data_IF_674449780867
#
_entry.id   IF_674449780867
#
_cell.length_a   1.000
_cell.length_b   1.000
_cell.length_c   1.000
_cell.angle_alpha   90.00
_cell.angle_beta   90.00
_cell.angle_gamma   90.00
#
_symmetry.space_group_name_H-M   'P 1'
#
loop_
_entity.id
_entity.type
_entity.pdbx_description
1 polymer ?
#
# COMPACT_ATOMS: atom_id res chain seq x y z
N UNK A 1 -12.91 14.75 -14.35
CA UNK A 1 -13.37 14.09 -12.94
C UNK A 1 -13.06 12.63 -12.52
N UNK A 2 -13.52 11.54 -13.24
CA UNK A 2 -13.13 10.09 -12.82
C UNK A 2 -12.16 9.57 -13.66
N UNK A 3 -12.53 9.98 -14.66
CA UNK A 3 -11.36 9.54 -15.71
C UNK A 3 -9.89 9.68 -15.09
N UNK A 4 -9.84 11.08 -15.02
CA UNK A 4 -8.62 11.91 -14.62
C UNK A 4 -8.12 11.07 -13.36
N UNK A 5 -8.97 10.92 -12.15
CA UNK A 5 -8.93 10.48 -10.97
C UNK A 5 -8.37 8.84 -11.29
N UNK A 6 -9.23 8.53 -12.12
CA UNK A 6 -8.65 6.61 -12.65
C UNK A 6 -7.02 6.65 -13.51
N UNK A 7 -6.80 7.64 -14.21
CA UNK A 7 -5.57 7.52 -14.74
C UNK A 7 -4.47 8.43 -14.08
N UNK A 8 -4.53 9.09 -12.66
CA UNK A 8 -3.88 9.99 -11.58
C UNK A 8 -3.38 8.03 -10.94
N UNK A 9 -4.29 7.85 -10.48
CA UNK A 9 -3.97 6.31 -10.20
C UNK A 9 -2.93 5.57 -10.80
N UNK A 10 -3.50 5.19 -12.07
CA UNK A 10 -2.38 4.59 -13.06
C UNK A 10 -1.20 4.98 -13.38
N UNK A 11 -1.04 6.04 -13.11
CA UNK A 11 0.24 7.08 -13.04
C UNK A 11 0.91 6.38 -11.92
N UNK A 12 0.14 6.69 -10.54
CA UNK A 12 0.93 6.72 -9.31
C UNK A 12 1.12 4.89 -8.87
N UNK A 13 0.80 4.01 -9.42
CA UNK A 13 1.09 2.92 -9.35
C UNK A 13 2.03 2.44 -10.25
N UNK A 14 2.15 2.95 -11.47
CA UNK A 14 3.33 2.73 -12.58
C UNK A 14 4.56 2.92 -11.45
N UNK A 15 4.81 4.28 -11.22
CA UNK A 15 5.74 5.08 -10.25
C UNK A 15 5.85 4.50 -9.18
N UNK A 16 5.22 3.72 -8.27
CA UNK A 16 5.25 3.01 -7.22
C UNK A 16 5.43 1.18 -7.22
N UNK A 17 6.36 1.16 -8.00
CA UNK A 17 6.53 -0.95 -7.91
C UNK A 17 7.03 -1.38 -6.44
N UNK A 18 7.34 -0.41 -5.17
CA UNK A 18 7.76 -0.80 -4.19
C UNK A 18 7.31 0.11 -2.66
N UNK A 19 6.91 -0.67 -1.96
CA UNK A 19 7.22 0.71 -0.51
C UNK A 19 7.67 1.72 -0.89
N UNK A 20 9.16 1.78 -0.65
CA UNK A 20 10.05 2.96 -1.05
C UNK A 20 9.66 4.01 -2.23
N UNK A 21 9.18 3.56 -3.28
CA UNK A 21 8.79 4.16 -4.60
C UNK A 21 7.02 4.98 -4.15
N UNK A 22 6.27 4.17 -3.41
CA UNK A 22 5.24 4.69 -3.62
C UNK A 22 5.08 5.73 -2.25
N UNK A 23 6.16 5.85 -1.41
CA UNK A 23 6.39 6.72 0.08
C UNK A 23 7.36 7.83 -1.25
N UNK A 24 8.09 8.01 -2.14
CA UNK A 24 8.63 8.47 -2.60
C UNK A 24 7.75 9.48 -3.83
N UNK A 25 6.93 8.35 -4.18
CA UNK A 25 5.49 9.24 -4.93
C UNK A 25 4.86 10.20 -4.28
N UNK A 26 4.37 9.89 -2.96
CA UNK A 26 3.71 10.59 -2.17
C UNK A 26 4.28 11.85 -1.43
N UNK A 27 5.18 11.37 -1.47
CA UNK A 27 6.48 12.88 -1.28
C UNK A 27 6.16 13.59 -2.08
N UNK A 28 6.75 13.46 -3.07
CA UNK A 28 6.73 14.61 -4.34
C UNK A 28 5.32 15.14 -4.59
N UNK A 29 4.19 14.82 -4.53
CA UNK A 29 2.80 15.19 -4.59
C UNK A 29 2.89 16.50 -3.84
N UNK A 30 2.81 15.98 -2.53
CA UNK A 30 2.70 16.86 -0.95
C UNK A 30 3.58 17.97 -1.35
N UNK A 31 5.56 17.92 -2.10
CA UNK A 31 5.86 18.84 -1.90
C UNK A 31 5.25 19.75 -3.06
N UNK A 32 5.05 19.18 -4.12
CA UNK A 32 4.03 20.47 -5.47
C UNK A 32 3.05 21.04 -4.55
N UNK A 33 2.23 20.10 -4.04
CA UNK A 33 1.06 20.61 -3.28
C UNK A 33 1.70 21.69 -2.55
N UNK A 34 2.81 21.93 -1.90
CA UNK A 34 3.78 23.08 -0.81
C UNK A 34 3.97 22.75 0.82
N UNK A 35 3.73 21.00 0.66
CA UNK A 35 3.76 20.46 2.04
C UNK A 35 5.66 20.72 2.74
N UNK A 36 5.85 20.75 3.56
CA UNK A 36 6.73 20.98 4.12
C UNK A 36 7.66 19.82 5.10
N UNK A 37 8.76 18.85 4.43
CA UNK A 37 9.19 17.81 5.11
C UNK A 37 9.36 18.04 6.21
N UNK A 38 9.34 17.22 7.84
CA UNK A 38 10.00 17.55 8.50
C UNK A 38 10.32 16.43 8.79
N UNK A 39 11.70 16.33 10.02
CA UNK A 39 12.74 15.32 9.95
C UNK A 39 12.47 15.01 11.42
N UNK A 40 12.74 14.07 11.68
CA UNK A 40 12.45 13.27 13.01
C UNK A 40 13.52 13.20 14.13
N UNK A 41 14.52 13.81 13.34
CA UNK A 41 15.98 14.13 14.35
C UNK A 41 15.85 15.39 15.12
N UNK A 42 14.69 16.40 14.22
CA UNK A 42 15.02 17.85 14.23
C UNK A 42 13.69 18.33 15.63
N UNK A 43 13.68 19.37 16.05
CA UNK A 43 13.02 20.46 16.34
C UNK A 43 11.64 20.58 15.79
N UNK A 44 10.57 20.43 15.86
CA UNK A 44 9.50 20.87 14.62
C UNK A 44 9.35 22.32 15.23
N UNK A 45 8.70 23.75 14.30
CA UNK A 45 8.13 24.30 14.13
C UNK A 45 6.81 24.59 13.26
N UNK A 46 6.10 24.03 13.96
CA UNK A 46 4.72 24.18 13.12
C UNK A 46 3.61 25.11 13.16
N UNK A 47 2.93 25.70 12.07
CA UNK A 47 2.23 26.52 12.13
C UNK A 47 0.44 25.94 12.06
N UNK A 48 -0.38 26.93 12.46
CA UNK A 48 -1.65 27.02 12.24
C UNK A 48 -2.09 26.89 10.62
N UNK A 49 -2.56 26.05 10.03
CA UNK A 49 -2.72 26.38 8.73
C UNK A 49 -1.47 25.90 7.86
N UNK A 50 -0.63 25.13 8.58
CA UNK A 50 0.90 24.67 7.74
C UNK A 50 0.25 23.26 7.60
N UNK A 51 0.94 22.78 6.29
CA UNK A 51 1.18 21.37 5.40
C UNK A 51 2.59 20.91 5.72
N UNK A 52 2.76 19.48 6.34
CA UNK A 52 3.57 19.02 6.28
C UNK A 52 3.90 17.75 6.30
N UNK A 53 4.85 17.05 6.04
CA UNK A 53 5.26 15.56 6.02
C UNK A 53 6.53 14.99 6.54
N UNK A 54 5.76 13.79 7.06
CA UNK A 54 7.42 13.13 7.63
C UNK A 54 7.05 11.41 7.12
N UNK A 55 8.66 10.95 6.80
CA UNK A 55 8.70 9.54 6.24
C UNK A 55 9.70 8.93 7.19
N UNK A 56 9.01 7.47 7.45
CA UNK A 56 10.12 6.63 8.02
C UNK A 56 10.87 5.20 7.28
N UNK A 57 12.11 4.97 7.03
CA UNK A 57 12.19 4.02 7.10
C UNK A 57 11.84 4.63 5.02
N UNK A 58 11.68 5.51 4.86
CA UNK A 58 11.65 5.73 3.10
C UNK A 58 10.20 5.10 2.70
N UNK A 59 10.28 3.93 3.26
CA UNK A 59 8.63 3.36 2.81
C UNK A 59 7.42 3.65 3.85
N UNK A 60 7.26 4.24 4.72
CA UNK A 60 6.43 4.38 5.19
C UNK A 60 5.71 6.77 5.45
N UNK A 61 4.96 7.07 5.64
CA UNK A 61 4.44 8.27 5.64
C UNK A 61 3.56 9.19 5.88
N UNK A 62 3.44 9.88 7.27
CA UNK A 62 2.49 11.09 7.93
C UNK A 62 2.58 12.23 6.97
N UNK A 63 1.08 12.60 6.37
CA UNK A 63 1.27 13.83 5.88
C UNK A 63 -0.15 14.55 6.86
N UNK A 64 0.63 15.89 7.02
CA UNK A 64 -0.19 16.83 7.99
C UNK A 64 -0.69 17.91 7.56
N UNK A 65 -2.02 18.22 7.50
CA UNK A 65 -2.56 19.51 7.21
C UNK A 65 -2.99 20.07 8.74
N UNK A 66 -2.67 21.19 9.06
CA UNK A 66 -3.07 21.96 10.55
C UNK A 66 -4.44 22.43 10.03
N UNK A 67 -5.42 22.95 10.58
CA UNK A 67 -6.36 23.47 10.57
C UNK A 67 -6.19 24.95 11.71
N UNK A 68 -7.53 25.77 11.69
CA UNK A 68 -7.19 26.68 12.45
C UNK A 68 -7.76 26.53 13.43
N UNK A 69 -8.27 25.43 14.11
CA UNK A 69 -9.25 24.70 15.31
C UNK A 69 -7.97 23.88 15.84
N UNK A 70 -7.83 24.05 17.46
CA UNK A 70 -7.14 23.17 17.80
C UNK A 70 -7.10 21.94 18.44
N UNK A 71 -6.08 21.37 17.87
CA UNK A 71 -6.08 19.66 18.26
C UNK A 71 -6.97 19.52 19.47
N UNK A 72 -6.77 19.96 20.27
CA UNK A 72 -7.50 19.95 21.65
C UNK A 72 -8.68 20.07 21.90
N UNK A 73 -9.48 20.92 20.56
CA UNK A 73 -10.93 20.88 20.65
C UNK A 73 -11.26 20.08 19.85
N UNK A 74 -10.96 19.86 18.41
CA UNK A 74 -11.41 19.37 17.53
C UNK A 74 -10.81 17.93 17.03
N UNK A 75 -9.85 17.57 17.48
CA UNK A 75 -8.87 16.34 17.48
C UNK A 75 -8.33 16.45 16.10
N UNK A 76 -7.87 15.06 15.57
CA UNK A 76 -7.65 14.74 13.73
C UNK A 76 -8.83 13.84 13.38
N UNK A 77 -8.83 14.29 11.99
CA UNK A 77 -9.48 13.68 11.33
C UNK A 77 -8.02 12.93 10.47
N UNK A 78 -8.11 11.33 10.76
CA UNK A 78 -7.29 10.33 10.37
C UNK A 78 -7.55 9.64 8.81
N UNK A 79 -6.82 9.41 7.92
CA UNK A 79 -7.11 8.28 7.25
C UNK A 79 -5.84 7.96 6.93
N UNK A 80 -6.06 6.03 7.41
CA UNK A 80 -5.05 4.86 7.39
C UNK A 80 -5.01 4.33 6.14
N UNK A 81 -4.02 4.18 5.79
CA UNK A 81 -3.55 2.87 4.48
C UNK A 81 -1.98 2.23 4.51
N UNK A 82 -1.77 1.13 3.50
CA UNK A 82 -0.12 1.24 3.83
C UNK A 82 -0.01 0.65 2.20
N UNK A 83 1.38 0.68 2.50
CA UNK A 83 2.20 1.35 1.53
C UNK A 83 2.48 0.02 0.26
N UNK A 84 2.54 -1.07 1.62
CA UNK A 84 3.36 -2.80 0.85
C UNK A 84 2.38 -3.51 0.29
N UNK A 85 2.62 -4.64 -0.56
CA UNK A 85 1.78 -5.50 -1.52
C UNK A 85 2.58 -6.73 -1.46
N UNK A 86 1.77 -7.68 -1.64
CA UNK A 86 2.65 -9.12 -1.81
C UNK A 86 3.45 -9.12 -2.78
N UNK A 87 4.82 -9.49 -3.03
CA UNK A 87 5.69 -9.99 -3.77
C UNK A 87 6.51 -11.08 -3.94
N UNK A 88 7.45 -10.88 -4.84
CA UNK A 88 8.47 -11.99 -4.71
C UNK A 88 10.10 -11.03 -4.15
N UNK A 89 10.72 -11.04 -3.22
CA UNK A 89 11.75 -10.27 -2.31
C UNK A 89 12.67 -10.89 -2.96
N UNK A 90 14.00 -9.92 -3.44
CA UNK A 90 15.62 -10.89 -3.73
C UNK A 90 16.05 -11.25 -2.28
N UNK A 91 16.57 -12.38 -2.39
CA UNK A 91 17.75 -13.13 -1.16
C UNK A 91 19.08 -12.18 -0.87
N UNK A 92 19.50 -11.94 0.35
CA UNK A 92 20.82 -11.71 0.10
C UNK A 92 22.22 -11.93 -0.70
N UNK A 93 21.76 -13.38 -0.68
CA UNK A 93 22.70 -14.50 -1.65
C UNK A 93 21.62 -15.37 -2.68
N UNK A 94 21.49 -14.24 -3.83
CA UNK A 94 20.39 -14.99 -4.48
C UNK A 94 20.62 -15.77 -5.87
N UNK A 95 21.87 -16.14 -6.35
CA UNK A 95 22.66 -16.41 -7.69
C UNK A 95 22.50 -17.85 -7.62
N UNK A 96 21.49 -18.21 -8.20
CA UNK A 96 21.28 -19.49 -8.98
C UNK A 96 22.05 -19.85 -9.75
N UNK A 97 22.79 -20.72 -10.47
CA UNK A 97 23.34 -21.12 -11.72
C UNK A 97 22.67 -22.24 -11.99
N UNK A 98 22.02 -23.04 -12.76
CA UNK A 98 21.24 -24.15 -13.12
C UNK A 98 20.74 -24.03 -14.50
N UNK A 99 21.64 -25.39 -15.23
CA UNK A 99 21.58 -25.79 -16.61
C UNK A 99 21.75 -24.68 -17.52
N UNK A 100 22.69 -23.77 -17.04
CA UNK A 100 22.80 -22.72 -18.08
C UNK A 100 22.15 -21.51 -17.50
N UNK A 101 21.51 -21.74 -17.03
CA UNK A 101 20.20 -20.15 -16.81
C UNK A 101 21.05 -19.85 -15.54
N UNK A 102 21.23 -18.05 -15.32
CA UNK A 102 20.59 -17.63 -13.69
C UNK A 102 19.75 -17.29 -13.54
N UNK A 103 19.41 -17.68 -12.12
CA UNK A 103 18.17 -17.43 -11.89
C UNK A 103 18.30 -16.31 -10.32
N UNK A 104 17.55 -15.77 -9.96
CA UNK A 104 17.67 -15.42 -8.49
C UNK A 104 16.40 -16.25 -7.64
N UNK A 105 17.26 -16.69 -6.24
CA UNK A 105 16.19 -17.15 -5.28
C UNK A 105 15.60 -15.88 -4.72
N UNK A 106 14.57 -16.65 -4.46
CA UNK A 106 13.44 -15.34 -3.63
C UNK A 106 12.58 -15.57 -2.66
N UNK A 107 11.98 -14.87 -1.59
CA UNK A 107 11.57 -14.95 -0.53
C UNK A 107 9.90 -14.59 -0.53
N UNK A 108 8.82 -15.11 -0.74
CA UNK A 108 8.06 -14.26 -0.86
C UNK A 108 7.63 -13.49 0.20
N UNK A 109 7.28 -12.32 0.31
CA UNK A 109 6.88 -11.30 1.08
C UNK A 109 5.26 -11.32 0.92
N UNK A 110 4.41 -11.43 2.57
CA UNK A 110 2.86 -11.46 2.54
C UNK A 110 2.33 -12.38 1.56
N UNK A 111 0.78 -12.58 1.68
CA UNK A 111 0.17 -13.59 1.16
C UNK A 111 0.01 -14.05 -0.21
N UNK A 112 1.19 -13.82 -1.34
CA UNK A 112 0.75 -13.99 -2.47
C UNK A 112 -0.04 -14.96 -3.10
N UNK A 113 -0.59 -14.96 -4.54
CA UNK A 113 -1.08 -15.75 -5.26
C UNK A 113 -0.18 -15.99 -6.02
N UNK A 114 0.43 -17.28 -5.79
CA UNK A 114 1.70 -17.56 -6.61
C UNK A 114 1.12 -17.93 -8.17
N UNK A 115 0.08 -18.48 -8.46
CA UNK A 115 0.33 -18.95 -10.16
C UNK A 115 0.29 -17.60 -11.17
N UNK A 116 -0.12 -16.40 -10.43
CA UNK A 116 -0.45 -15.48 -11.66
C UNK A 116 0.60 -15.38 -11.59
N UNK A 117 2.20 -15.23 -11.09
CA UNK A 117 3.51 -15.07 -11.60
C UNK A 117 4.23 -15.50 -12.43
N UNK A 118 3.95 -16.51 -12.68
CA UNK A 118 4.23 -17.45 -13.98
C UNK A 118 3.78 -17.14 -15.52
N UNK A 119 4.66 -16.99 -16.06
CA UNK A 119 4.77 -16.09 -17.66
C UNK A 119 4.34 -14.66 -17.67
N UNK A 120 4.77 -13.72 -16.73
CA UNK A 120 4.84 -12.75 -16.55
C UNK A 120 6.42 -11.89 -16.87
N UNK A 121 6.11 -10.68 -18.06
CA UNK A 121 7.11 -10.01 -17.81
C UNK A 121 7.57 -9.30 -16.69
N UNK A 122 8.95 -9.83 -15.83
CA UNK A 122 9.07 -9.30 -14.10
C UNK A 122 10.28 -8.94 -14.66
N UNK A 123 10.11 -7.25 -13.85
CA UNK A 123 11.02 -6.57 -13.59
C UNK A 123 11.55 -6.05 -11.84
N UNK A 124 12.53 -5.66 -11.56
CA UNK A 124 13.14 -5.56 -10.76
C UNK A 124 13.14 -3.82 -9.86
N UNK A 125 12.68 -3.68 -8.95
CA UNK A 125 13.38 -1.86 -8.30
C UNK A 125 13.08 -2.58 -6.98
N UNK A 126 13.41 -1.38 -5.94
CA UNK A 126 13.52 -1.35 -4.71
C UNK A 126 14.76 -0.57 -4.01
N UNK A 127 15.33 -0.74 -3.02
CA UNK A 127 16.69 0.59 -1.88
C UNK A 127 18.18 -0.38 -2.06
N UNK A 128 18.57 0.01 -2.50
CA UNK A 128 20.08 -0.27 -2.26
C UNK A 128 20.77 0.46 -1.76
N UNK A 129 21.57 -0.16 -0.45
CA UNK A 129 22.57 0.35 0.21
C UNK A 129 24.20 0.06 -0.25
N UNK A 130 25.09 1.15 -0.64
CA UNK A 130 26.26 0.84 -1.06
C UNK A 130 27.15 2.25 -0.46
N UNK A 131 28.58 1.63 -0.51
CA UNK A 131 29.71 2.79 -0.51
C UNK A 131 30.16 3.07 -1.28
N UNK A 132 30.16 4.99 -1.37
CA UNK A 132 30.48 5.93 -2.18
C UNK A 132 31.40 6.65 -1.49
N UNK A 133 32.69 6.84 -2.23
CA UNK A 133 33.47 8.23 -1.51
C UNK A 133 33.90 8.04 -0.09
N UNK A 134 33.74 6.39 0.54
CA UNK A 134 33.91 5.91 1.83
C UNK A 134 32.33 6.50 2.48
N UNK A 135 31.32 6.90 1.88
CA UNK A 135 30.33 7.29 2.60
C UNK A 135 29.00 6.26 2.62
N UNK A 136 28.64 5.74 3.38
CA UNK A 136 27.34 4.98 3.19
C UNK A 136 26.08 5.92 2.89
N UNK A 137 25.76 5.49 1.33
CA UNK A 137 24.32 5.66 0.82
C UNK A 137 23.24 4.78 0.50
N UNK A 138 22.07 5.40 0.26
CA UNK A 138 21.05 4.28 0.01
C UNK A 138 20.20 4.90 -1.52
N UNK A 139 19.86 4.40 -2.18
CA UNK A 139 19.32 4.60 -3.81
C UNK A 139 18.47 3.96 -3.59
N UNK A 140 16.83 4.93 -4.22
CA UNK A 140 15.99 4.07 -5.24
C UNK A 140 16.96 3.43 -6.48
N UNK A 141 16.51 1.87 -6.91
CA UNK A 141 17.07 1.62 -8.15
C UNK A 141 15.56 1.08 -9.01
N UNK A 142 15.03 1.22 -10.33
CA UNK A 142 14.44 0.28 -11.04
C UNK A 142 14.70 0.19 -11.99
N UNK A 143 14.54 -1.00 -12.72
CA UNK A 143 15.15 -1.52 -13.80
C UNK A 143 14.24 -1.26 -15.18
N UNK A 144 13.12 -1.01 -14.83
CA UNK A 144 12.23 -0.62 -15.82
C UNK A 144 11.05 -1.29 -17.13
N UNK A 145 11.94 -2.08 -17.22
CA UNK A 145 11.89 -3.22 -18.32
C UNK A 145 11.68 -4.54 -18.12
N UNK A 146 11.24 -5.47 -18.93
CA UNK A 146 11.52 -6.76 -18.33
C UNK A 146 12.70 -7.45 -18.25
N UNK A 147 13.36 -7.76 -17.44
CA UNK A 147 14.84 -8.61 -16.90
C UNK A 147 14.50 -9.99 -16.60
N UNK A 148 13.71 -10.28 -16.30
CA UNK A 148 12.98 -11.40 -15.66
C UNK A 148 11.77 -12.34 -16.17
N UNK A 149 11.69 -13.47 -15.99
CA UNK A 149 10.14 -14.42 -16.18
C UNK A 149 10.43 -15.38 -15.31
N UNK A 150 8.91 -16.54 -14.83
CA UNK A 150 9.11 -17.36 -14.06
C UNK A 150 8.17 -18.31 -14.96
N UNK A 151 9.00 -19.66 -15.95
CA UNK A 151 8.20 -19.51 -16.87
C UNK A 151 7.28 -20.93 -16.42
N UNK A 152 6.24 -21.64 -16.55
CA UNK A 152 5.06 -22.29 -16.00
C UNK A 152 6.08 -23.79 -16.91
N UNK A 153 6.35 -24.33 -16.53
CA UNK A 153 6.26 -26.27 -17.27
C UNK A 153 5.56 -26.38 -18.20
N UNK A 154 5.78 -27.06 -19.25
CA UNK A 154 4.88 -27.52 -20.51
C UNK A 154 4.21 -28.33 -20.00
N UNK A 155 3.05 -27.96 -20.80
CA UNK A 155 1.18 -29.09 -19.94
C UNK A 155 1.98 -30.92 -20.01
N UNK A 156 2.78 -30.60 -20.89
CA UNK A 156 3.20 -32.43 -21.66
C UNK A 156 4.11 -33.04 -20.59
N UNK A 157 4.94 -31.89 -19.99
CA UNK A 157 5.82 -32.60 -18.55
C UNK A 157 5.52 -32.55 -17.62
N UNK A 158 4.03 -31.92 -17.39
CA UNK A 158 3.03 -31.53 -16.03
C UNK A 158 2.21 -31.53 -16.20
N UNK A 159 1.16 -32.76 -16.62
CA UNK A 159 -0.43 -32.98 -16.88
C UNK A 159 -1.42 -32.99 -15.54
N UNK A 160 -0.55 -33.28 -14.76
CA UNK A 160 -1.36 -32.71 -13.71
C UNK A 160 -1.48 -31.04 -13.06
N UNK A 161 -1.02 -30.36 -14.18
CA UNK A 161 -1.14 -28.32 -13.83
C UNK A 161 -2.75 -28.28 -13.67
N UNK A 162 -3.34 -28.62 -14.36
CA UNK A 162 -5.05 -28.25 -13.92
C UNK A 162 -5.69 -28.94 -12.72
N UNK A 163 -5.51 -29.95 -12.06
CA UNK A 163 -5.43 -30.66 -11.73
C UNK A 163 -5.36 -30.18 -9.86
N UNK A 164 -5.02 -29.66 -9.79
CA UNK A 164 -4.63 -28.79 -8.26
C UNK A 164 -3.24 -28.69 -7.99
N UNK A 165 -2.17 -28.75 -8.75
CA UNK A 165 -0.51 -29.05 -8.82
C UNK A 165 -0.38 -27.51 -7.19
N UNK A 166 0.33 -28.74 -6.31
CA UNK A 166 0.84 -27.54 -5.27
C UNK A 166 2.46 -26.72 -5.79
N UNK A 167 2.01 -25.71 -5.78
CA UNK A 167 3.19 -24.56 -6.09
C UNK A 167 4.26 -24.79 -5.33
N UNK A 168 5.61 -24.99 -5.35
CA UNK A 168 6.43 -25.00 -4.03
C UNK A 168 7.66 -23.67 -4.80
N UNK A 169 7.47 -22.99 -3.60
CA UNK A 169 7.73 -21.71 -3.41
C UNK A 169 9.58 -21.52 -3.63
N UNK A 170 10.09 -22.19 -3.09
CA UNK A 170 11.34 -22.48 -2.86
C UNK A 170 11.84 -22.87 -4.41
N UNK A 171 11.43 -24.06 -4.87
CA UNK A 171 11.78 -24.35 -6.30
C UNK A 171 11.50 -23.52 -7.50
N UNK A 172 10.05 -23.28 -8.05
CA UNK A 172 9.50 -23.03 -8.60
C UNK A 172 9.21 -21.60 -9.41
N UNK A 173 9.33 -20.85 -7.91
CA UNK A 173 9.12 -19.14 -7.86
C UNK A 173 10.55 -18.42 -8.61
N UNK A 174 12.14 -19.14 -8.37
CA UNK A 174 12.95 -18.45 -8.65
C UNK A 174 12.98 -17.96 -10.29
N UNK A 175 13.03 -16.50 -10.47
CA UNK A 175 13.11 -16.18 -11.60
C UNK A 175 14.31 -16.00 -12.62
N UNK A 176 14.26 -16.38 -13.89
CA UNK A 176 15.27 -16.52 -14.77
C UNK A 176 15.46 -14.88 -15.44
N UNK A 177 16.86 -14.48 -15.08
CA UNK A 177 16.99 -13.64 -15.40
C UNK A 177 18.09 -13.13 -16.42
N UNK A 178 19.10 -14.63 -16.99
CA UNK A 178 19.85 -14.63 -17.89
C UNK A 178 20.31 -15.92 -18.23
N UNK A 179 20.51 -16.46 -19.32
CA UNK A 179 21.95 -17.40 -20.44
C UNK A 179 23.29 -17.36 -19.73
N UNK A 180 23.92 -18.33 -19.59
CA UNK A 180 24.97 -17.91 -19.02
C UNK A 180 25.86 -18.88 -20.03
N UNK A 181 26.71 -18.49 -20.18
CA UNK A 181 28.05 -18.92 -21.04
C UNK A 181 28.83 -20.81 -20.12
N UNK A 182 28.93 -21.74 -20.34
CA UNK A 182 30.09 -22.51 -20.11
C UNK A 182 31.05 -22.04 -18.81
N UNK A 183 31.02 -22.01 -17.77
CA UNK A 183 31.74 -21.12 -16.91
C UNK A 183 32.29 -19.88 -16.32
N UNK A 184 30.71 -19.32 -16.82
CA UNK A 184 30.27 -18.03 -16.57
C UNK A 184 29.96 -18.15 -15.18
N UNK A 185 30.35 -17.30 -14.31
CA UNK A 185 29.70 -16.79 -13.04
C UNK A 185 29.14 -15.43 -13.09
N UNK A 186 27.90 -15.26 -12.51
CA UNK A 186 27.40 -13.73 -12.39
C UNK A 186 27.40 -13.13 -10.51
N UNK A 187 27.55 -12.27 -10.62
CA UNK A 187 27.89 -11.11 -9.62
C UNK A 187 26.16 -10.14 -9.56
N UNK A 188 25.64 -10.70 -9.09
CA UNK A 188 24.41 -10.28 -8.95
C UNK A 188 24.62 -8.40 -8.29
N UNK A 189 25.82 -8.52 -7.35
CA UNK A 189 25.94 -7.10 -6.57
C UNK A 189 26.41 -5.99 -7.68
N UNK A 190 27.42 -6.63 -8.60
CA UNK A 190 27.96 -5.83 -9.89
C UNK A 190 26.78 -5.32 -10.88
N UNK A 191 25.65 -6.57 -11.08
CA UNK A 191 24.46 -5.49 -11.53
C UNK A 191 23.99 -4.61 -11.39
N UNK A 192 23.71 -4.20 -9.72
CA UNK A 192 23.13 -3.59 -9.04
C UNK A 192 24.23 -1.91 -9.10
N UNK A 193 24.96 -2.66 -9.64
CA UNK A 193 26.70 -1.07 -9.11
C UNK A 193 26.03 -0.29 -10.73
N UNK A 194 25.99 -1.47 -11.76
CA UNK A 194 25.68 -0.79 -13.30
C UNK A 194 24.19 -0.17 -13.39
N UNK A 195 23.25 -1.00 -12.64
CA UNK A 195 22.24 -0.15 -12.17
C UNK A 195 21.98 1.47 -11.35
N UNK A 196 22.60 1.25 -10.74
CA UNK A 196 23.19 2.93 -9.96
C UNK A 196 24.27 3.83 -10.68
N UNK A 197 25.27 3.32 -11.61
CA UNK A 197 25.62 4.30 -12.73
C UNK A 197 24.47 4.70 -13.63
N UNK A 198 23.90 3.93 -13.81
CA UNK A 198 23.00 3.65 -14.74
C UNK A 198 21.48 4.70 -14.76
N UNK A 199 21.35 4.70 -13.46
CA UNK A 199 19.76 6.00 -12.82
C UNK A 199 20.67 7.13 -11.88
N UNK A 200 21.86 7.29 -11.77
CA UNK A 200 22.47 7.77 -11.02
C UNK A 200 23.66 8.81 -11.48
N UNK A 201 24.40 7.92 -12.41
CA UNK A 201 25.65 8.66 -12.57
C UNK A 201 26.78 8.07 -11.42
N UNK A 202 26.20 7.11 -10.04
CA UNK A 202 26.94 6.80 -9.53
C UNK A 202 28.10 5.15 -9.76
N UNK A 203 29.21 5.03 -9.07
CA UNK A 203 29.50 4.09 -9.06
C UNK A 203 29.91 3.83 -7.63
N UNK A 204 29.55 2.78 -7.24
CA UNK A 204 30.20 2.62 -6.06
C UNK A 204 31.51 1.64 -5.66
N UNK A 205 31.79 1.90 -4.39
CA UNK A 205 32.85 1.50 -3.82
C UNK A 205 32.86 -0.41 -3.72
N UNK A 206 31.82 -0.12 -3.34
CA UNK A 206 30.75 -1.99 -2.81
C UNK A 206 29.16 -1.33 -2.85
N UNK A 207 28.65 -2.63 -3.30
CA UNK A 207 27.15 -2.82 -2.75
C UNK A 207 26.80 -3.71 -1.83
N UNK A 208 26.58 -3.14 -0.28
CA UNK A 208 26.56 -3.91 0.45
C UNK A 208 25.27 -4.46 0.81
N UNK A 209 24.47 -3.89 0.66
CA UNK A 209 23.02 -4.85 1.06
C UNK A 209 21.82 -4.12 0.10
N UNK A 210 20.72 -4.80 0.22
CA UNK A 210 19.54 -4.47 -0.59
C UNK A 210 18.37 -4.90 -0.09
N UNK A 211 17.23 -4.41 -0.80
CA UNK A 211 15.84 -4.51 -0.47
C UNK A 211 14.71 -4.14 -1.80
N UNK A 212 15.02 -5.53 -2.37
CA UNK A 212 14.72 -5.69 -4.11
C UNK A 212 13.34 -6.71 -4.43
N UNK A 213 12.44 -5.88 -4.82
CA UNK A 213 11.15 -6.99 -4.95
C UNK A 213 10.95 -6.92 -6.54
N UNK A 214 10.77 -7.68 -7.08
CA UNK A 214 10.19 -8.31 -8.63
C UNK A 214 8.57 -7.80 -8.67
N UNK A 215 8.72 -6.97 -10.06
CA UNK A 215 7.06 -6.68 -10.16
C UNK A 215 6.79 -7.16 -11.95
N UNK A 216 5.34 -7.02 -12.47
CA UNK A 216 4.88 -7.38 -13.36
C UNK A 216 5.15 -5.78 -14.61
N UNK A 217 5.72 -5.83 -14.77
CA UNK A 217 5.71 -4.82 -16.27
C UNK A 217 4.19 -4.08 -16.87
N UNK A 218 3.46 -5.23 -16.33
CA UNK A 218 2.48 -4.74 -17.61
C UNK A 218 1.47 -3.62 -16.78
N UNK A 219 1.30 -2.58 -17.29
CA UNK A 219 0.83 -1.41 -16.45
C UNK A 219 -0.54 -1.89 -16.32
N UNK A 220 -1.00 -0.93 -15.26
CA UNK A 220 -2.60 -0.86 -14.47
C UNK A 220 -3.37 0.02 -16.40
N UNK A 221 -4.30 -0.44 -16.14
CA UNK A 221 -5.16 -0.22 -17.17
C UNK A 221 -7.10 -0.23 -16.85
N UNK A 222 -7.53 0.76 -16.96
CA UNK A 222 -9.36 0.62 -17.23
C UNK A 222 -9.48 -0.24 -18.43
N UNK A 223 -9.95 -1.02 -17.82
CA UNK A 223 -10.42 -2.71 -18.85
C UNK A 223 -11.92 -2.57 -17.97
N UNK A 224 -13.07 -3.50 -19.22
CA UNK A 224 -14.41 -4.02 -19.33
C UNK A 224 -14.84 -3.32 -20.58
N UNK A 225 -15.76 -4.07 -20.93
CA UNK A 225 -16.80 -3.66 -22.16
C UNK A 225 -17.33 -2.08 -22.26
N UNK A 226 -17.68 -1.71 -21.16
CA UNK A 226 -17.60 -0.29 -21.01
C UNK A 226 -17.08 0.77 -19.82
N UNK A 227 -15.57 0.41 -19.61
CA UNK A 227 -14.57 0.73 -18.96
C UNK A 227 -14.98 0.68 -17.36
N UNK A 228 -16.04 -0.42 -17.43
CA UNK A 228 -16.33 -0.65 -15.62
C UNK A 228 -15.39 -0.97 -14.92
N UNK A 229 -13.95 -1.32 -14.83
CA UNK A 229 -13.16 -1.54 -13.98
C UNK A 229 -11.49 -1.04 -14.27
N UNK A 230 -10.46 -1.03 -13.48
CA UNK A 230 -9.13 -0.98 -13.13
C UNK A 230 -8.56 -2.28 -12.88
N UNK A 231 -7.48 -2.36 -13.96
CA UNK A 231 -6.91 -3.86 -13.67
C UNK A 231 -5.30 -3.49 -13.29
N UNK A 232 -4.71 -4.22 -12.71
CA UNK A 232 -3.40 -3.73 -11.90
C UNK A 232 -3.11 -4.30 -10.39
N UNK A 233 -2.02 -4.27 -10.51
CA UNK A 233 -0.89 -4.95 -9.65
C UNK A 233 -0.94 -3.84 -8.34
N UNK A 234 -1.11 -4.32 -6.61
CA UNK A 234 -1.10 -3.42 -5.95
C UNK A 234 -2.21 -2.31 -5.36
N UNK A 235 -3.07 -2.63 -6.36
CA UNK A 235 -4.18 -1.98 -5.78
C UNK A 235 -4.86 -2.03 -4.37
N UNK A 236 -4.61 -3.23 -3.58
CA UNK A 236 -4.47 -3.77 -2.48
C UNK A 236 -2.65 -3.04 -2.31
N UNK A 237 -2.32 -1.73 -1.49
CA UNK A 237 -3.13 -0.88 -1.10
C UNK A 237 -3.19 0.45 -1.77
N UNK A 238 -2.27 0.62 -2.59
CA UNK A 238 -1.92 1.37 -3.50
C UNK A 238 -3.30 2.43 -3.45
N UNK A 239 -4.72 1.83 -4.21
CA UNK A 239 -5.91 2.55 -4.08
C UNK A 239 -6.19 3.44 -3.33
N UNK A 240 -5.84 2.71 -1.21
CA UNK A 240 -6.25 3.95 -0.84
C UNK A 240 -5.35 4.89 -0.64
N UNK A 241 -3.81 4.26 -0.85
CA UNK A 241 -3.06 5.68 -0.71
C UNK A 241 -3.40 7.17 -1.35
N UNK A 242 -3.45 6.25 -2.20
CA UNK A 242 -4.03 7.46 -3.68
C UNK A 242 -5.38 8.10 -3.37
N UNK A 243 -6.35 7.57 -3.18
CA UNK A 243 -7.62 8.17 -2.62
C UNK A 243 -7.26 9.15 -1.30
N UNK A 244 -7.00 8.72 -0.27
CA UNK A 244 -6.17 9.27 0.80
C UNK A 244 -5.63 10.38 0.71
N UNK A 245 -4.59 10.43 -0.48
CA UNK A 245 -3.71 11.55 -0.75
C UNK A 245 -4.60 12.53 -1.56
N UNK A 246 -5.45 12.34 -2.57
CA UNK A 246 -6.62 12.78 -3.55
C UNK A 246 -7.48 13.82 -2.24
N UNK A 247 -8.08 12.78 -1.70
CA UNK A 247 -8.62 13.83 -0.17
C UNK A 247 -7.75 14.60 0.10
N UNK A 248 -6.82 14.31 0.98
CA UNK A 248 -6.01 15.32 2.02
C UNK A 248 -5.74 16.58 1.04
N UNK A 249 -5.17 16.31 -0.55
CA UNK A 249 -4.80 17.92 -1.00
C UNK A 249 -5.71 18.38 -1.31
N UNK A 250 -7.07 18.26 -1.92
CA UNK A 250 -8.49 18.91 -1.48
C UNK A 250 -8.87 19.23 -0.43
N UNK A 251 -8.37 18.41 0.23
CA UNK A 251 -9.19 19.16 1.91
C UNK A 251 -9.87 20.87 2.22
N UNK A 252 -10.73 21.01 2.39
CA UNK A 252 -10.71 22.52 2.55
C UNK A 252 -11.36 22.83 4.09
N UNK A 253 -11.43 24.05 5.05
CA UNK A 253 -11.93 23.84 6.31
C UNK A 253 -10.80 24.13 6.88
N UNK A 254 -10.80 24.25 8.31
CA UNK A 254 -10.20 24.68 9.77
C UNK A 254 -10.19 23.28 10.59
N UNK A 255 -9.76 22.12 9.62
CA UNK A 255 -10.10 20.57 10.66
C UNK A 255 -8.45 20.08 10.45
N UNK A 256 -7.86 19.58 11.38
CA UNK A 256 -6.86 18.75 11.75
C UNK A 256 -6.71 17.68 10.33
N UNK A 257 -6.47 17.26 9.61
CA UNK A 257 -6.24 16.39 8.93
C UNK A 257 -5.13 15.49 8.78
N UNK A 258 -5.04 14.15 8.82
CA UNK A 258 -3.96 13.62 8.63
C UNK A 258 -4.01 12.63 7.71
N UNK A 259 -3.01 11.96 6.86
CA UNK A 259 -3.20 10.58 5.83
C UNK A 259 -1.67 9.81 6.70
N UNK A 260 -1.96 8.66 6.42
CA UNK A 260 -0.60 7.65 7.15
C UNK A 260 -0.65 6.62 6.74
N UNK A 261 0.04 6.41 5.33
CA UNK A 261 0.49 5.13 5.12
C UNK A 261 1.89 4.28 6.04
N UNK A 262 1.35 3.33 6.08
CA UNK A 262 2.41 2.63 6.48
C UNK A 262 2.98 1.49 5.72
N UNK A 263 4.15 0.99 5.80
CA UNK A 263 4.87 -0.28 5.47
C UNK A 263 4.59 -1.73 6.38
N UNK A 264 4.51 -2.71 5.98
CA UNK A 264 4.51 -3.86 6.69
C UNK A 264 3.41 -4.27 7.19
N UNK A 265 2.06 -4.04 6.48
CA UNK A 265 0.79 -4.31 7.04
C UNK A 265 0.64 -6.04 6.78
N UNK A 266 0.97 -6.24 5.18
CA UNK A 266 1.30 -7.83 4.42
C UNK A 266 2.05 -8.46 5.54
N UNK A 267 2.59 -8.08 6.17
CA UNK A 267 3.17 -9.23 7.59
C UNK A 267 3.06 -9.29 8.67
N UNK A 268 2.25 -8.13 8.81
CA UNK A 268 1.83 -8.39 10.84
C UNK A 268 2.05 -6.83 11.17
N UNK A 269 2.33 -5.76 10.53
CA UNK A 269 2.74 -4.22 11.02
C UNK A 269 3.69 -4.02 11.71
N UNK A 270 4.20 -5.24 12.66
CA UNK A 270 5.39 -5.67 13.73
C UNK A 270 6.41 -4.89 12.76
N UNK A 271 6.64 -3.71 12.85
CA UNK A 271 8.40 -2.66 12.97
C UNK A 271 8.13 -1.44 13.20
N UNK A 272 9.76 -0.77 13.34
CA UNK A 272 9.53 0.64 13.55
C UNK A 272 8.59 1.80 12.90
N UNK A 273 8.51 1.29 11.59
CA UNK A 273 7.54 2.34 10.35
C UNK A 273 6.65 1.43 10.09
N UNK A 274 5.89 0.28 10.75
CA UNK A 274 4.77 -0.27 10.73
C UNK A 274 3.54 0.16 11.49
N UNK A 275 2.03 -0.12 11.33
CA UNK A 275 1.09 0.07 12.11
C UNK A 275 1.39 -0.32 13.59
N UNK A 276 2.14 -1.38 13.84
CA UNK A 276 1.93 -1.61 15.48
C UNK A 276 3.39 -0.68 15.69
N UNK A 277 4.00 -0.09 15.26
CA UNK A 277 5.51 0.67 15.54
C UNK A 277 5.11 2.07 15.95
N UNK A 278 5.56 2.93 16.73
CA UNK A 278 5.42 4.37 17.46
C UNK A 278 5.47 5.30 16.59
N UNK A 279 5.62 4.93 14.99
CA UNK A 279 5.21 6.40 14.30
C UNK A 279 4.26 7.18 14.18
N UNK A 280 3.19 6.60 14.15
CA UNK A 280 1.97 7.93 13.83
C UNK A 280 1.60 7.93 15.30
N UNK A 281 2.22 7.33 16.37
CA UNK A 281 2.06 8.45 17.45
C UNK A 281 3.05 9.18 17.93
N UNK A 282 4.27 8.83 17.95
CA UNK A 282 5.22 9.77 18.08
C UNK A 282 5.02 11.15 17.20
N UNK A 283 4.57 10.90 15.97
CA UNK A 283 4.56 12.07 14.89
C UNK A 283 3.09 13.39 15.87
N UNK A 284 1.85 12.06 16.27
CA UNK A 284 0.89 13.46 16.68
C UNK A 284 1.29 13.63 18.03
N UNK A 285 2.28 12.68 19.12
CA UNK A 285 2.97 13.94 20.23
C UNK A 285 3.57 14.73 19.86
N UNK A 286 4.14 15.09 18.96
CA UNK A 286 4.94 16.12 18.57
C UNK A 286 4.29 17.26 17.85
N UNK A 287 3.24 16.79 17.47
CA UNK A 287 2.04 18.31 17.46
C UNK A 287 1.39 18.67 18.13
N UNK A 288 1.36 18.50 19.50
CA UNK A 288 0.69 18.82 20.55
C UNK A 288 1.77 19.21 21.81
N UNK A 289 0.87 20.07 22.94
CA UNK A 289 1.20 20.46 24.14
C UNK A 289 2.01 19.35 24.85
N UNK A 290 3.13 19.07 25.89
CA UNK A 290 2.87 18.19 26.64
C UNK A 290 2.06 18.26 27.55
N UNK A 291 2.27 16.81 28.32
CA UNK A 291 1.20 16.79 29.26
C UNK A 291 0.21 15.66 28.94
N UNK A 292 -1.60 15.88 29.38
CA UNK A 292 -2.88 15.03 28.89
C UNK A 292 -2.89 15.67 27.09
N UNK A 293 -2.08 16.47 27.04
CA UNK A 293 -3.21 17.11 25.51
C UNK A 293 -2.78 15.73 24.49
N UNK A 294 -2.59 15.36 24.55
CA UNK A 294 -2.16 13.86 23.63
C UNK A 294 -3.71 13.19 23.59
N UNK A 295 -3.97 12.28 25.31
CA UNK A 295 -4.93 11.86 25.35
C UNK A 295 -6.83 12.37 25.41
N UNK A 296 -6.61 13.87 25.24
CA UNK A 296 -7.88 14.65 24.92
C UNK A 296 -7.51 14.64 23.78
N UNK A 297 -6.99 15.35 22.58
CA UNK A 297 -6.89 15.05 21.14
C UNK A 297 -6.94 13.98 21.01
N UNK A 298 -6.54 13.11 21.24
CA UNK A 298 -6.94 11.20 20.30
C UNK A 298 -8.58 11.17 20.77
N UNK A 299 -9.00 11.61 21.86
CA UNK A 299 -10.71 11.03 22.26
C UNK A 299 -11.38 11.71 21.63
N UNK A 300 -11.15 13.34 21.27
CA UNK A 300 -11.82 13.85 19.80
C UNK A 300 -11.28 13.26 18.74
N UNK A 301 -10.57 12.22 17.91
CA UNK A 301 -10.16 11.98 16.78
C UNK A 301 -11.02 10.97 16.77
N UNK A 302 -10.94 10.51 15.03
CA UNK A 302 -11.48 9.46 14.53
C UNK A 302 -10.23 9.05 13.49
N UNK A 303 -9.98 7.78 13.17
CA UNK A 303 -9.44 7.14 12.28
C UNK A 303 -10.22 6.25 11.34
N UNK A 304 -11.01 6.50 9.45
CA UNK A 304 -11.33 5.67 8.92
C UNK A 304 -10.12 4.96 8.22
N UNK A 305 -9.75 4.09 8.77
CA UNK A 305 -8.66 2.85 8.24
C UNK A 305 -9.09 2.17 6.44
N UNK A 306 -8.58 2.29 5.81
CA UNK A 306 -9.20 2.23 4.29
C UNK A 306 -8.16 1.20 3.97
N UNK A 307 -8.72 0.28 3.66
CA UNK A 307 -7.69 -1.14 3.05
C UNK A 307 -8.91 -2.02 2.34
N UNK A 308 -8.01 -2.52 1.27
CA UNK A 308 -9.55 -3.20 -0.04
C UNK A 308 -10.39 -4.25 0.27
N UNK A 309 -11.73 -4.18 0.37
CA UNK A 309 -12.54 -5.37 0.02
C UNK A 309 -12.65 -6.25 -0.36
N UNK A 310 -12.89 -7.36 0.25
CA UNK A 310 -13.53 -8.75 -1.09
C UNK A 310 -14.52 -8.80 -1.46
N UNK A 311 -15.02 -7.92 -2.97
CA UNK A 311 -15.83 -7.96 -3.94
C UNK A 311 -16.37 -9.45 -4.27
N UNK A 312 -17.65 -9.77 -4.53
CA UNK A 312 -18.24 -10.89 -4.58
C UNK A 312 -17.71 -11.77 -6.19
N UNK A 313 -17.23 -12.43 -6.03
CA UNK A 313 -16.57 -12.47 -7.65
C UNK A 313 -17.82 -13.95 -7.52
N UNK A 314 -17.91 -13.36 -9.45
CA UNK A 314 -19.48 -14.53 -9.93
C UNK A 314 -19.14 -15.84 -10.00
N UNK A 315 -17.99 -16.54 -9.90
CA UNK A 315 -18.26 -17.38 -9.79
C UNK A 315 -18.20 -18.63 -8.71
N UNK A 316 -17.75 -17.24 -7.76
CA UNK A 316 -17.66 -18.17 -6.01
C UNK A 316 -18.22 -17.27 -5.18
N UNK A 317 -19.52 -16.92 -5.44
CA UNK A 317 -20.61 -16.26 -4.99
C UNK A 317 -21.00 -17.10 -3.22
N UNK A 318 -20.82 -17.96 -3.05
CA UNK A 318 -20.58 -19.10 -1.89
C UNK A 318 -19.71 -18.36 -0.76
N UNK A 319 -18.66 -18.33 -0.99
CA UNK A 319 -17.65 -17.77 -0.50
C UNK A 319 -18.05 -16.45 0.31
N UNK A 320 -19.17 -15.82 0.54
CA UNK A 320 -19.75 -14.50 0.79
C UNK A 320 -20.51 -15.14 1.47
N UNK A 321 -21.01 -14.21 2.69
CA UNK A 321 -22.37 -14.24 3.44
C UNK A 321 -23.38 -13.44 2.26
N UNK A 322 -24.84 -14.57 2.42
CA UNK A 322 -25.58 -13.94 1.67
C UNK A 322 -26.12 -12.01 1.60
N UNK A 323 -26.01 -11.89 2.51
CA UNK A 323 -26.60 -10.72 2.93
C UNK A 323 -25.40 -9.46 2.97
N UNK A 324 -24.23 -9.78 2.94
CA UNK A 324 -23.16 -8.62 3.03
C UNK A 324 -21.96 -8.97 1.78
N UNK A 325 -22.28 -9.08 0.79
CA UNK A 325 -21.49 -9.30 0.07
C UNK A 325 -21.16 -8.30 -1.07
N UNK A 326 -19.97 -7.67 -1.14
CA UNK A 326 -19.58 -5.89 -1.71
C UNK A 326 -19.92 -6.57 -3.44
N UNK A 327 -20.59 -5.64 -4.15
CA UNK A 327 -20.00 -5.69 -5.52
C UNK A 327 -19.06 -4.20 -5.83
N UNK A 328 -18.17 -4.39 -6.71
CA UNK A 328 -17.83 -3.94 -7.39
C UNK A 328 -18.72 -2.53 -7.97
N UNK A 329 -18.13 -1.53 -8.41
CA UNK A 329 -18.72 -0.23 -8.22
C UNK A 329 -20.02 0.32 -7.35
N UNK A 330 -19.89 -0.32 -6.68
CA UNK A 330 -21.29 -0.77 -5.44
C UNK A 330 -20.47 1.04 -4.34
N UNK A 331 -19.14 1.54 -4.35
CA UNK A 331 -19.01 2.12 -3.70
C UNK A 331 -18.51 1.84 -2.42
N UNK A 332 -17.65 2.40 -1.34
CA UNK A 332 -17.24 1.85 -0.18
C UNK A 332 -17.81 0.76 0.85
N UNK A 333 -17.28 0.24 1.54
CA UNK A 333 -17.54 -1.09 2.11
C UNK A 333 -17.24 -0.71 3.66
N UNK A 334 -18.03 -0.49 4.47
CA UNK A 334 -17.45 -0.61 5.56
C UNK A 334 -17.67 -2.60 6.31
N UNK A 335 -16.24 -2.76 6.97
CA UNK A 335 -15.97 -3.85 7.03
C UNK A 335 -16.41 -3.88 8.79
N UNK A 336 -16.90 -5.25 9.34
CA UNK A 336 -17.20 -5.45 10.59
C UNK A 336 -17.11 -6.74 10.98
N UNK A 337 -16.52 -7.09 12.16
CA UNK A 337 -16.18 -8.21 12.66
C UNK A 337 -16.09 -8.48 13.88
N UNK A 338 -17.05 -9.54 14.45
CA UNK A 338 -17.01 -9.65 16.54
C UNK A 338 -15.57 -9.83 17.15
N UNK A 339 -14.71 -10.53 16.20
CA UNK A 339 -13.82 -10.67 16.71
C UNK A 339 -12.77 -9.49 17.00
N UNK A 340 -13.05 -8.58 16.36
CA UNK A 340 -12.00 -6.91 16.23
C UNK A 340 -11.15 -7.25 15.37
N UNK A 341 -11.06 -8.22 14.22
CA UNK A 341 -10.32 -8.33 13.30
C UNK A 341 -10.39 -6.81 12.55
N UNK A 342 -11.71 -5.76 12.77
CA UNK A 342 -11.84 -4.82 12.20
C UNK A 342 -12.10 -3.97 13.56
N UNK A 343 -11.78 -3.00 13.55
CA UNK A 343 -12.07 -2.09 14.83
C UNK A 343 -13.46 -1.26 14.30
N UNK A 344 -14.12 -1.29 13.43
CA UNK A 344 -15.73 -0.89 13.26
C UNK A 344 -16.26 -1.24 14.65
N UNK A 345 -17.01 0.15 15.25
CA UNK A 345 -18.28 -0.15 15.75
C UNK A 345 -19.60 0.34 15.10
N UNK A 346 -21.09 0.71 16.26
CA UNK A 346 -22.05 0.93 15.53
C UNK A 346 -21.68 2.70 15.31
N UNK A 347 -21.25 3.23 16.36
CA UNK A 347 -20.61 4.69 16.25
C UNK A 347 -19.98 4.79 15.15
N UNK A 348 -19.15 4.42 15.35
CA UNK A 348 -18.29 5.01 13.81
C UNK A 348 -18.51 4.64 12.77
N UNK A 349 -19.25 3.33 12.48
CA UNK A 349 -20.28 2.93 10.70
C UNK A 349 -21.60 3.77 10.93
N UNK A 350 -21.96 4.06 11.52
CA UNK A 350 -23.21 5.16 11.88
C UNK A 350 -22.92 6.39 11.14
N UNK A 351 -21.61 7.25 11.70
CA UNK A 351 -21.12 7.90 11.27
C UNK A 351 -20.37 8.11 9.89
N UNK A 352 -19.72 6.86 9.36
CA UNK A 352 -19.33 6.96 7.90
C UNK A 352 -20.55 6.84 7.29
N UNK A 353 -21.75 5.97 7.38
CA UNK A 353 -22.68 6.14 6.84
C UNK A 353 -23.37 7.18 6.56
N UNK A 354 -23.29 8.32 7.41
CA UNK A 354 -23.98 9.68 7.05
C UNK A 354 -23.25 10.11 6.24
N UNK A 355 -22.23 10.46 6.50
CA UNK A 355 -20.79 10.99 5.50
C UNK A 355 -21.19 10.54 4.11
N UNK A 356 -21.24 9.25 4.07
CA UNK A 356 -21.91 8.66 2.56
C UNK A 356 -22.88 9.13 1.85
N UNK A 357 -24.37 9.34 3.10
CA UNK A 357 -25.55 9.90 2.58
C UNK A 357 -25.53 11.02 2.11
N UNK A 358 -25.11 12.04 2.88
CA UNK A 358 -24.72 13.44 2.56
C UNK A 358 -23.62 13.42 1.24
N UNK A 359 -23.02 12.98 1.57
CA UNK A 359 -22.08 13.20 0.28
C UNK A 359 -22.26 12.45 -1.27
N UNK A 360 -23.81 11.80 -1.20
CA UNK A 360 -24.64 10.78 -2.11
C UNK A 360 -23.74 10.09 -2.36
N UNK A 361 -22.56 9.31 -1.43
CA UNK A 361 -22.08 8.14 -2.03
C UNK A 361 -22.77 6.80 -1.77
N UNK A 362 -22.64 5.68 -2.67
CA UNK A 362 -23.50 4.59 -2.14
C UNK A 362 -22.38 3.83 -1.31
N UNK A 363 -22.74 3.26 -0.15
CA UNK A 363 -22.13 2.35 0.89
C UNK A 363 -22.54 1.38 1.05
N UNK A 364 -21.59 0.38 0.99
CA UNK A 364 -21.80 -1.09 1.45
C UNK A 364 -21.65 -1.87 2.81
N UNK A 365 -21.94 -3.00 3.01
CA UNK A 365 -21.26 -3.75 4.59
C UNK A 365 -20.84 -4.63 3.70
N UNK A 366 -19.86 -5.21 4.25
CA UNK A 366 -19.15 -6.60 4.76
C UNK A 366 -18.88 -7.10 5.89
N UNK A 367 -19.35 -8.38 6.18
CA UNK A 367 -19.26 -9.62 6.97
C UNK A 367 -18.34 -10.82 6.64
N UNK A 368 -17.35 -11.14 7.63
CA UNK A 368 -17.12 -12.28 6.60
C UNK A 368 -17.85 -14.09 7.23
N UNK A 369 -18.41 -14.28 6.33
CA UNK A 369 -18.91 -15.79 6.65
C UNK A 369 -18.24 -16.44 7.87
N UNK A 370 -19.59 -17.04 8.83
CA UNK A 370 -19.03 -17.25 10.36
C UNK A 370 -18.44 -18.92 10.22
N UNK A 371 -18.08 -19.12 8.78
CA UNK A 371 -17.18 -20.45 8.98
C UNK A 371 -16.08 -20.18 8.30
N UNK A 372 -15.49 -19.36 8.26
CA UNK A 372 -14.68 -18.55 7.66
C UNK A 372 -13.80 -17.89 8.16
N UNK A 373 -12.37 -17.83 8.53
CA UNK A 373 -11.57 -16.63 8.56
C UNK A 373 -11.46 -15.49 8.21
N UNK A 374 -11.31 -14.44 9.44
CA UNK A 374 -11.18 -13.16 8.67
C UNK A 374 -9.50 -12.62 8.79
N UNK A 375 -9.29 -12.04 7.80
CA UNK A 375 -7.88 -11.12 7.88
C UNK A 375 -8.07 -10.13 9.11
N UNK A 376 -7.36 -9.46 9.07
CA UNK A 376 -6.96 -8.38 9.83
C UNK A 376 -6.82 -7.25 8.85
N UNK A 377 -6.59 -5.68 9.33
CA UNK A 377 -5.80 -4.46 8.51
C UNK A 377 -5.37 -3.76 9.68
N UNK A 378 -5.03 -2.36 9.13
CA UNK A 378 -4.06 -1.41 10.42
C UNK A 378 -4.95 -1.10 11.38
N UNK A 379 -5.98 -0.60 10.75
CA UNK A 379 -6.92 -0.73 11.82
C UNK A 379 -7.58 -1.08 13.29
N UNK A 380 -7.67 -2.67 13.66
CA UNK A 380 -7.68 -2.28 15.05
C UNK A 380 -6.03 -2.17 15.98
N UNK A 381 -4.91 -2.80 14.79
CA UNK A 381 -3.51 -2.41 15.66
C UNK A 381 -3.57 -0.73 16.04
N UNK A 382 -3.96 -0.10 14.92
CA UNK A 382 -3.11 1.46 15.29
C UNK A 382 -4.82 1.71 15.77
N UNK A 383 -5.57 1.18 15.96
CA UNK A 383 -6.77 1.72 17.07
C UNK A 383 -6.07 1.38 19.03
N UNK A 384 -5.55 0.29 18.90
CA UNK A 384 -4.71 -0.23 19.90
C UNK A 384 -3.61 0.57 20.36
N UNK A 385 -2.97 0.40 19.39
CA UNK A 385 -1.83 1.33 19.56
C UNK A 385 -2.02 3.09 20.05
N UNK A 386 -2.70 3.80 19.40
CA UNK A 386 -2.86 4.54 19.28
C UNK A 386 -4.19 5.53 20.29
N UNK A 387 -5.03 4.64 20.72
CA UNK A 387 -6.46 4.96 21.18
C UNK A 387 -7.19 5.70 20.53
N UNK A 388 -7.14 5.79 19.09
CA UNK A 388 -8.39 6.00 18.76
C UNK A 388 -9.26 5.39 18.15
N UNK A 389 -10.62 6.03 18.16
CA UNK A 389 -11.80 5.62 17.47
C UNK A 389 -11.79 5.29 16.21
N UNK A 390 -12.09 3.68 15.24
CA UNK A 390 -11.79 3.64 14.46
C UNK A 390 -13.08 3.18 13.38
N UNK A 391 -12.76 3.84 12.24
CA UNK A 391 -14.24 2.68 11.32
C UNK A 391 -13.16 2.16 10.34
N UNK A 392 -13.22 0.79 10.14
CA UNK A 392 -12.58 0.41 8.67
C UNK A 392 -13.45 0.19 7.76
N UNK A 393 -12.95 0.66 6.66
CA UNK A 393 -13.49 0.44 5.67
C UNK A 393 -12.91 0.27 4.38
N UNK A 394 -13.36 0.08 3.06
CA UNK A 394 -12.21 -0.50 1.50
C UNK A 394 -13.21 -0.41 0.44
N UNK A 395 -12.91 -0.64 -0.48
CA UNK A 395 -13.06 -0.62 -2.01
C UNK A 395 -12.96 -2.46 -1.97
N UNK A 396 -14.06 -2.74 -2.80
CA UNK A 396 -14.24 -4.37 -3.32
C UNK A 396 -13.42 -4.42 -4.07
N UNK A 397 -12.26 -5.73 -4.31
CA UNK A 397 -11.93 -5.74 -5.35
C UNK A 397 -11.31 -7.29 -5.89
N UNK A 398 -11.41 -8.16 -6.67
CA UNK A 398 -11.38 -8.84 -6.93
C UNK A 398 -9.64 -9.71 -7.16
N UNK A 399 -9.44 -10.80 -6.93
CA UNK A 399 -7.88 -11.25 -7.04
C UNK A 399 -6.84 -10.31 -5.79
N UNK A 400 -7.22 -9.99 -4.65
CA UNK A 400 -6.58 -9.34 -3.91
C UNK A 400 -5.25 -10.46 -4.19
N UNK A 401 -4.37 -9.52 -3.72
CA UNK A 401 -2.81 -10.24 -3.65
C UNK A 401 -2.58 -11.59 -4.90
N UNK A 402 -3.24 -11.32 -5.46
CA UNK A 402 -3.02 -11.35 -7.20
C UNK A 402 -1.73 -10.22 -7.66
N UNK A 403 -0.79 -10.43 -8.52
CA UNK A 403 -0.04 -10.10 -9.11
C UNK A 403 -0.54 -8.82 -10.28
N UNK A 404 -1.98 -9.15 -10.36
CA UNK A 404 -3.05 -8.29 -11.37
C UNK A 404 -4.35 -8.35 -10.77
N UNK A 405 -4.61 -7.65 -9.49
CA UNK A 405 -6.24 -7.44 -9.45
C UNK A 405 -6.80 -6.26 -10.19
N UNK A 406 -7.97 -6.42 -9.76
CA UNK A 406 -9.44 -5.44 -10.20
C UNK A 406 -10.34 -4.95 -8.92
N UNK A 407 -10.47 -3.93 -9.59
CA UNK A 407 -11.30 -3.01 -8.96
C UNK A 407 -12.81 -2.06 -9.72
N UNK A 408 -13.61 -1.70 -9.05
CA UNK A 408 -14.43 -1.08 -10.16
C UNK A 408 -13.96 0.22 -10.31
N UNK A 409 -14.38 1.42 -11.42
CA UNK A 409 -13.58 2.24 -12.20
C UNK A 409 -14.37 3.38 -11.33
N UNK A 410 -15.52 3.00 -11.07
CA UNK A 410 -16.44 4.30 -10.12
C UNK A 410 -16.21 4.39 -9.00
N UNK A 411 -15.54 3.35 -7.97
CA UNK A 411 -15.33 3.43 -6.62
C UNK A 411 -14.06 4.54 -6.22
N UNK A 412 -13.15 4.69 -6.73
CA UNK A 412 -11.92 5.76 -6.62
C UNK A 412 -12.58 7.11 -6.60
N UNK A 413 -13.37 7.49 -7.09
CA UNK A 413 -14.50 8.64 -7.11
C UNK A 413 -15.26 8.48 -5.97
N UNK A 414 -15.83 7.96 -6.05
CA UNK A 414 -16.83 7.37 -4.11
C UNK A 414 -15.98 7.96 -3.26
N UNK A 415 -14.74 7.16 -2.79
CA UNK A 415 -13.94 7.12 -1.59
C UNK A 415 -13.20 8.56 -2.05
N UNK A 416 -12.73 9.16 -2.84
CA UNK A 416 -11.96 10.22 -2.66
C UNK A 416 -13.28 11.44 -2.12
N UNK A 417 -14.48 11.01 -2.64
CA UNK A 417 -15.59 12.42 -2.51
C UNK A 417 -16.18 12.50 -0.87
N UNK A 418 -16.14 10.77 -0.33
CA UNK A 418 -16.41 10.54 1.12
C UNK A 418 -15.22 10.95 2.23
N UNK A 419 -13.65 10.55 1.40
CA UNK A 419 -12.94 11.15 2.45
C UNK A 419 -12.34 12.48 2.41
N UNK A 420 -12.89 13.16 1.52
CA UNK A 420 -12.88 14.99 1.21
C UNK A 420 -13.94 15.27 2.60
N UNK A 421 -15.08 14.34 2.16
CA UNK A 421 -16.26 15.32 3.27
C UNK A 421 -15.71 15.05 4.52
N UNK A 422 -15.27 13.73 4.75
CA UNK A 422 -14.96 13.45 6.57
C UNK A 422 -13.81 14.27 6.78
N UNK A 423 -12.78 14.68 5.81
CA UNK A 423 -11.85 15.88 6.38
C UNK A 423 -12.18 17.20 6.72
N UNK A 424 -13.40 17.57 5.90
CA UNK A 424 -14.21 18.49 6.21
C UNK A 424 -14.77 18.62 7.31
N UNK A 425 -15.35 17.27 7.75
CA UNK A 425 -16.75 16.95 8.92
C UNK A 425 -15.68 18.02 10.33
N UNK A 426 -16.60 19.14 11.00
CA UNK A 426 -17.09 19.56 11.98
C UNK A 426 -16.73 19.07 13.22
N UNK A 427 -17.41 18.08 13.20
CA UNK A 427 -18.27 16.92 14.34
C UNK A 427 -17.54 16.11 13.98
N UNK A 428 -16.95 15.04 14.64
CA UNK A 428 -16.79 13.68 15.29
C UNK A 428 -17.96 13.01 16.30
N UNK A 429 -18.04 11.97 15.69
CA UNK A 429 -18.91 10.80 16.37
C UNK A 429 -18.77 10.76 17.85
#
# INVERSE_FOLDING_TARGET
>A
MRAELNQGLIDFLKASPTPFHATASLARRLEAAGYRRLDERDAWHTETGGRYYVTRNDSSLVAIRLGRRSPLESGFRLVGAHTDSPCLRVKPNPEIARNGFLQLGVEVYGGALFAPWFDRDLSLAGRVTFRANGKLESRLVDFRKAIAVIPNLAIHLNRAANEGWPINAQNELPPIIAQLAPGEAADFRLLLDEQLLREHGITADVVLDYELSFYDTQSAAVVGLNDEFIAGARLDNLLSCHAGLEALLNAEGDENCILVCTDHEEVGSCSHCGADGPFLEQVLRRLLPEGDAFSRAIQRSLLVSADNAHGVHPNYADRHDANHGPALNGGPVIKINSNQRYATNSETAGFFRHLCQDSEVPVQSFVTRSDMGCGSTIGPITASQVGVRTVDIGLPTFAMHSIRELAGSHDLAHLVKVLGAFYASSELP
#
